data_IF_642444029558
#
_entry.id   IF_642444029558
#
_cell.length_a   1.000
_cell.length_b   1.000
_cell.length_c   1.000
_cell.angle_alpha   90.00
_cell.angle_beta   90.00
_cell.angle_gamma   90.00
#
_symmetry.space_group_name_H-M   'P 1'
#
loop_
_entity.id
_entity.type
_entity.pdbx_description
1 polymer ?
#
# COMPACT_ATOMS: atom_id res chain seq x y z
N UNK A 1 1.75 21.50 7.76
CA UNK A 1 2.25 20.89 6.77
C UNK A 1 1.36 20.62 5.84
N UNK A 2 0.86 21.08 3.63
CA UNK A 2 0.07 20.34 3.33
C UNK A 2 0.02 18.78 3.04
N UNK A 3 -0.80 17.95 3.27
CA UNK A 3 -0.20 16.53 3.19
C UNK A 3 0.44 15.87 1.72
N UNK A 4 0.29 16.88 0.70
CA UNK A 4 0.54 16.82 -0.45
C UNK A 4 2.46 16.97 -0.48
N UNK A 5 2.76 17.81 0.72
CA UNK A 5 4.65 17.97 0.96
C UNK A 5 4.68 17.01 1.77
N UNK A 6 3.86 16.51 2.96
CA UNK A 6 4.34 14.94 3.44
C UNK A 6 4.52 14.19 2.57
N UNK A 7 3.55 14.11 1.48
CA UNK A 7 4.21 12.46 0.81
C UNK A 7 4.64 12.91 0.07
N UNK A 8 5.69 14.05 -0.51
CA UNK A 8 6.57 14.11 -1.49
C UNK A 8 8.07 13.96 -0.01
N UNK A 9 7.78 14.30 0.74
CA UNK A 9 8.95 13.60 1.93
C UNK A 9 8.92 11.80 2.06
N UNK A 10 7.76 11.72 2.38
CA UNK A 10 7.39 10.34 2.50
C UNK A 10 8.45 9.60 1.16
N UNK A 11 8.13 9.82 -0.07
CA UNK A 11 8.32 9.22 -1.29
C UNK A 11 9.73 9.15 -1.46
N UNK A 12 10.41 10.31 -0.54
CA UNK A 12 11.77 10.49 -0.50
C UNK A 12 12.35 9.53 0.80
N UNK A 13 11.91 9.25 1.55
CA UNK A 13 12.56 8.59 2.39
C UNK A 13 11.74 7.32 3.19
N UNK A 14 10.95 6.74 1.96
CA UNK A 14 10.89 5.01 2.22
C UNK A 14 11.75 4.05 2.83
N UNK A 15 11.00 3.03 3.55
CA UNK A 15 11.47 2.30 4.33
C UNK A 15 12.50 1.04 2.87
N UNK A 16 13.21 0.12 3.50
CA UNK A 16 13.69 -0.54 2.38
C UNK A 16 12.83 -1.79 1.78
N UNK A 17 11.54 -1.65 2.80
CA UNK A 17 10.59 -2.83 2.09
C UNK A 17 9.78 -2.15 1.11
N UNK A 18 8.66 -0.46 0.80
CA UNK A 18 8.61 0.14 0.38
C UNK A 18 9.52 0.31 -0.84
N UNK A 19 10.56 0.61 -1.39
CA UNK A 19 11.60 0.30 -2.07
C UNK A 19 11.37 -0.51 -2.55
N UNK A 20 11.33 -1.79 -2.05
CA UNK A 20 11.58 -3.22 -2.92
C UNK A 20 10.29 -3.06 -3.43
N UNK A 21 8.99 -2.92 -2.72
CA UNK A 21 7.86 -2.86 -3.10
C UNK A 21 7.84 -2.07 -4.40
N UNK A 22 7.75 -0.70 -4.72
CA UNK A 22 7.97 0.43 -5.85
C UNK A 22 8.63 -0.09 -6.78
N UNK A 23 10.05 -1.35 -6.42
CA UNK A 23 10.84 -1.61 -7.96
C UNK A 23 10.05 -2.44 -8.66
N UNK A 24 8.93 -2.72 -7.97
CA UNK A 24 7.89 -4.12 -8.80
C UNK A 24 6.49 -3.57 -9.38
N UNK A 25 6.10 -2.55 -8.33
CA UNK A 25 4.75 -2.05 -8.50
C UNK A 25 5.22 -0.88 -9.40
N UNK A 26 6.08 0.08 -9.96
CA UNK A 26 6.29 0.98 -10.42
C UNK A 26 6.45 0.87 -12.15
N UNK A 27 5.74 1.80 -12.82
CA UNK A 27 6.30 2.00 -14.53
C UNK A 27 5.36 0.24 -14.61
N UNK A 28 4.05 0.49 -14.80
CA UNK A 28 3.09 -1.00 -15.09
C UNK A 28 3.99 -2.39 -15.60
N UNK A 29 5.34 -2.73 -14.38
CA UNK A 29 5.99 -3.86 -14.29
C UNK A 29 5.12 -4.93 -13.92
N UNK A 30 4.03 -4.83 -12.92
CA UNK A 30 3.36 -5.92 -12.27
C UNK A 30 2.30 -5.88 -13.52
N UNK A 31 2.31 -6.66 -14.34
CA UNK A 31 1.22 -7.11 -15.42
C UNK A 31 0.42 -5.99 -16.10
N UNK A 32 1.26 -4.66 -16.27
CA UNK A 32 0.33 -3.34 -16.94
C UNK A 32 -0.21 -2.37 -15.55
N UNK A 33 -0.25 -3.02 -14.68
CA UNK A 33 -1.18 -2.38 -13.37
C UNK A 33 -0.59 -1.09 -13.15
N UNK A 34 -1.56 0.00 -12.53
CA UNK A 34 -0.99 1.20 -12.43
C UNK A 34 -1.09 1.12 -11.12
N UNK A 35 0.36 1.13 -10.60
CA UNK A 35 0.40 1.74 -9.09
C UNK A 35 0.38 3.34 -8.48
N UNK A 36 -0.07 4.11 -7.72
CA UNK A 36 0.62 4.98 -6.89
C UNK A 36 1.65 4.75 -5.89
N UNK A 37 2.45 5.75 -5.41
CA UNK A 37 2.90 5.29 -4.39
C UNK A 37 2.71 6.58 -2.99
N UNK A 38 2.67 6.80 -1.60
CA UNK A 38 2.66 7.47 -0.81
C UNK A 38 1.27 8.53 -1.24
N UNK A 39 0.44 7.61 -1.62
CA UNK A 39 -0.74 8.51 -2.20
C UNK A 39 -1.60 9.09 -0.95
N UNK A 40 -2.39 10.59 -1.06
CA UNK A 40 -3.23 11.16 -0.01
C UNK A 40 -4.51 10.49 -0.78
N UNK A 41 -5.72 9.77 0.65
CA UNK A 41 -6.83 9.22 0.44
C UNK A 41 -7.13 10.54 1.37
N UNK A 42 -8.20 11.31 0.88
CA UNK A 42 -8.86 12.21 2.47
C UNK A 42 -7.74 12.44 3.30
N UNK A 43 -8.21 12.36 4.16
CA UNK A 43 -7.14 12.42 5.61
C UNK A 43 -5.95 11.44 5.82
N UNK A 44 -5.93 11.06 4.82
CA UNK A 44 -4.44 9.81 5.04
C UNK A 44 -3.51 9.84 3.80
N UNK A 45 -2.71 8.98 4.23
CA UNK A 45 -1.41 8.91 3.05
C UNK A 45 -1.48 7.30 3.17
N UNK A 46 -1.66 6.64 2.07
CA UNK A 46 -1.16 4.95 2.17
C UNK A 46 -0.35 4.34 1.14
N UNK A 47 0.74 3.65 1.51
CA UNK A 47 2.08 3.69 1.09
C UNK A 47 1.65 3.47 -0.41
N UNK A 48 1.13 2.11 -1.06
CA UNK A 48 0.74 2.08 -2.16
C UNK A 48 -0.54 1.99 -2.41
N UNK A 49 -1.13 2.23 -3.43
CA UNK A 49 -2.67 2.30 -4.19
C UNK A 49 -2.82 2.30 -5.34
N UNK A 50 -3.57 0.42 -5.75
CA UNK A 50 -4.35 0.67 -7.20
C UNK A 50 -5.55 1.52 -7.65
N UNK A 51 -5.98 2.12 -8.16
CA UNK A 51 -7.08 2.72 -8.23
C UNK A 51 -8.40 2.23 -8.59
N UNK A 52 -7.79 1.17 -9.64
CA UNK A 52 -8.98 0.06 -10.16
C UNK A 52 -9.82 -0.84 -9.58
N UNK A 53 -8.22 -1.69 -9.43
CA UNK A 53 -8.91 -2.56 -8.30
C UNK A 53 -9.23 -2.38 -6.60
N UNK A 54 -9.20 -0.79 -6.81
CA UNK A 54 -9.73 -0.44 -5.15
C UNK A 54 -8.70 -0.99 -4.20
N UNK A 55 -7.43 -1.11 -4.26
CA UNK A 55 -6.31 -2.05 -3.44
C UNK A 55 -5.33 -1.34 -2.82
N UNK A 56 -5.30 -1.19 -1.76
CA UNK A 56 -4.60 -0.50 -0.81
C UNK A 56 -3.58 -1.39 -0.33
N UNK A 57 -2.05 -1.39 -0.08
CA UNK A 57 -1.09 -1.71 0.49
C UNK A 57 -0.06 -1.06 1.23
N UNK A 58 -0.08 -1.95 2.28
CA UNK A 58 0.93 -0.80 3.41
C UNK A 58 2.15 -1.67 3.75
N UNK A 59 3.50 -1.92 3.84
CA UNK A 59 4.60 -2.24 4.70
C UNK A 59 4.52 -2.43 6.12
N UNK A 60 4.46 -3.35 6.82
CA UNK A 60 4.35 -3.33 8.23
C UNK A 60 5.51 -3.29 8.84
N UNK A 61 6.10 -2.68 9.77
CA UNK A 61 7.68 -2.56 10.22
C UNK A 61 7.68 -3.50 11.54
N UNK A 62 6.29 -3.93 12.22
CA UNK A 62 5.90 -4.72 13.39
C UNK A 62 5.58 -4.08 14.56
N UNK A 63 5.43 -2.95 14.79
CA UNK A 63 5.30 -2.62 15.79
C UNK A 63 3.93 -1.22 15.46
N UNK A 64 2.73 -1.82 14.94
CA UNK A 64 1.37 -1.63 14.49
C UNK A 64 1.14 -2.61 15.68
N UNK A 65 0.98 -1.99 16.91
CA UNK A 65 0.46 -2.58 18.14
C UNK A 65 -1.15 -2.05 17.18
N UNK A 66 -2.21 -2.40 17.54
CA UNK A 66 -3.46 -2.27 17.15
C UNK A 66 -3.78 -1.09 18.03
N UNK A 67 -3.56 0.03 17.79
CA UNK A 67 -3.81 1.17 18.79
C UNK A 67 -5.67 1.79 17.81
N UNK A 68 -6.52 2.20 18.75
CA UNK A 68 -7.96 2.89 18.33
C UNK A 68 -7.87 3.33 17.12
N UNK A 69 -6.78 4.21 17.09
CA UNK A 69 -6.36 4.87 15.35
C UNK A 69 -6.21 4.29 14.37
N UNK A 70 -6.06 3.03 14.57
CA UNK A 70 -5.85 2.26 12.97
C UNK A 70 -7.17 1.59 12.83
N UNK A 71 -7.87 1.47 13.94
CA UNK A 71 -8.92 0.34 13.28
C UNK A 71 -10.33 1.94 12.83
N UNK A 72 -10.35 3.30 12.67
CA UNK A 72 -10.79 3.91 12.71
C UNK A 72 -10.23 4.14 11.62
N UNK A 73 -8.73 4.13 10.97
CA UNK A 73 -8.44 4.72 9.54
C UNK A 73 -8.43 3.86 8.62
N UNK A 74 -8.13 2.42 9.33
CA UNK A 74 -8.66 1.13 8.08
C UNK A 74 -9.99 1.10 7.88
N UNK A 75 -11.24 1.30 8.78
CA UNK A 75 -12.96 1.33 8.86
C UNK A 75 -13.06 2.83 7.57
N UNK A 76 -12.51 4.01 7.68
CA UNK A 76 -12.85 4.89 6.56
C UNK A 76 -12.35 4.67 5.31
N UNK A 77 -10.75 3.97 5.41
CA UNK A 77 -10.45 3.58 3.90
C UNK A 77 -11.41 2.21 3.05
N UNK A 78 -11.73 1.75 4.04
CA UNK A 78 -12.80 0.81 3.47
C UNK A 78 -14.13 1.18 3.20
N UNK A 79 -14.61 2.29 4.01
CA UNK A 79 -16.00 2.85 3.88
C UNK A 79 -15.49 3.69 2.33
N UNK A 80 -14.69 4.00 1.99
CA UNK A 80 -14.44 4.45 0.36
C UNK A 80 -14.18 3.47 -0.29
N UNK A 81 -14.35 2.01 0.00
CA UNK A 81 -14.62 1.01 -1.22
C UNK A 81 -13.11 0.42 -1.19
N UNK A 82 -12.27 0.96 -0.58
CA UNK A 82 -11.05 -0.20 -0.79
C UNK A 82 -10.68 -1.21 -0.10
N UNK A 83 -9.98 -2.03 -0.38
CA UNK A 83 -9.33 -2.90 0.35
C UNK A 83 -8.08 -2.96 0.58
N UNK A 84 -7.54 -3.20 2.06
CA UNK A 84 -6.43 -2.51 2.54
C UNK A 84 -5.84 -4.62 3.13
N UNK A 85 -4.00 -4.29 2.26
CA UNK A 85 -3.41 -5.59 2.22
C UNK A 85 -2.15 -4.98 3.19
N UNK A 86 -1.78 -5.55 3.94
CA UNK A 86 -0.37 -5.28 5.18
C UNK A 86 0.27 -6.40 4.75
N UNK A 87 1.72 -5.88 4.61
CA UNK A 87 2.75 -7.59 4.56
C UNK A 87 3.95 -6.84 5.35
N UNK A 88 4.42 -7.96 6.37
CA UNK A 88 5.39 -7.54 7.18
C UNK A 88 6.57 -7.04 6.25
N UNK A 89 7.32 -6.43 6.88
CA UNK A 89 8.46 -6.02 6.12
C UNK A 89 9.64 -7.13 5.73
N UNK A 90 9.68 -8.03 7.02
CA UNK A 90 10.54 -9.18 6.69
C UNK A 90 10.02 -10.06 5.15
N UNK A 91 8.93 -10.29 5.06
CA UNK A 91 8.46 -10.82 4.07
C UNK A 91 8.22 -10.44 3.10
N UNK A 92 8.24 -8.96 3.15
CA UNK A 92 8.16 -8.61 1.37
C UNK A 92 10.10 -8.12 1.16
N UNK A 93 10.81 -8.38 2.05
CA UNK A 93 12.61 -8.24 1.76
C UNK A 93 12.78 -9.79 1.43
N UNK A 94 12.10 -10.81 2.01
CA UNK A 94 12.71 -12.44 2.61
C UNK A 94 11.57 -13.30 1.52
N UNK A 95 10.59 -12.84 1.53
CA UNK A 95 9.55 -13.58 0.61
C UNK A 95 8.84 -12.81 -0.60
N UNK A 96 9.82 -12.35 -1.03
CA UNK A 96 9.20 -11.70 -2.13
C UNK A 96 8.39 -11.97 -3.13
N UNK A 97 8.31 -13.05 -3.98
CA UNK A 97 7.48 -13.55 -4.83
C UNK A 97 6.23 -13.74 -4.25
N UNK A 98 6.44 -14.65 -3.33
CA UNK A 98 4.85 -14.59 -2.47
C UNK A 98 4.25 -13.26 -2.37
N UNK A 99 4.57 -12.48 -1.84
CA UNK A 99 3.62 -11.17 -1.61
C UNK A 99 3.50 -10.46 -3.14
N UNK A 100 3.98 -10.77 -3.92
CA UNK A 100 3.88 -9.86 -5.49
C UNK A 100 2.83 -11.48 -5.87
N UNK A 101 3.16 -12.57 -5.78
CA UNK A 101 2.18 -13.08 -6.08
C UNK A 101 0.38 -12.81 -5.76
N UNK A 102 0.51 -12.26 -4.14
CA UNK A 102 -0.52 -12.20 -3.34
C UNK A 102 -1.45 -11.11 -3.81
N UNK A 103 -0.23 -9.97 -4.23
CA UNK A 103 -0.87 -8.83 -4.78
C UNK A 103 -1.31 -8.73 -6.10
N UNK A 104 -0.62 -9.44 -6.83
CA UNK A 104 -1.66 -10.12 -8.67
C UNK A 104 -2.83 -10.76 -8.22
N UNK A 105 -2.67 -11.64 -7.40
CA UNK A 105 -4.20 -12.25 -7.64
C UNK A 105 -5.10 -11.61 -6.64
N UNK A 106 -5.07 -10.85 -5.96
CA UNK A 106 -5.67 -9.51 -5.55
C UNK A 106 -6.40 -8.71 -6.02
N UNK A 107 -5.62 -8.70 -7.40
CA UNK A 107 -6.18 -7.19 -8.51
C UNK A 107 -7.03 -8.18 -9.83
N UNK A 108 -7.03 -9.34 -9.50
CA UNK A 108 -7.82 -10.59 -10.78
C UNK A 108 -9.06 -10.47 -9.93
N UNK A 109 -9.53 -9.80 -8.49
CA UNK A 109 -10.80 -10.73 -7.89
C UNK A 109 -11.90 -9.11 -8.52
N UNK A 110 -12.83 -9.97 -8.72
CA UNK A 110 -13.81 -8.65 -9.12
C UNK A 110 -14.47 -8.11 -7.93
N UNK A 111 -14.80 -7.14 -8.22
CA UNK A 111 -15.72 -6.05 -7.35
C UNK A 111 -17.69 -6.33 -7.08
N UNK A 112 -18.15 -7.15 -6.13
CA UNK A 112 -19.33 -7.35 -6.51
C UNK A 112 -20.39 -6.16 -6.14
#
# INVERSE_FOLDING_TARGET
>A
MRQLDFAKTLRRDMTDAERLLWKYLRAHRLNGEKFRRQQPIGPYIVDFVHFGARLIIEADGGQHNESGSDAVRDAWLHAQGFRIMRFWNNDILQNRDAVFETIWQALSIPME
#
